data_IF_654394635325
#
_entry.id   IF_654394635325
#
_cell.length_a   1.000
_cell.length_b   1.000
_cell.length_c   1.000
_cell.angle_alpha   90.00
_cell.angle_beta   90.00
_cell.angle_gamma   90.00
#
_symmetry.space_group_name_H-M   'P 1'
#
loop_
_entity.id
_entity.type
_entity.pdbx_description
1 polymer ?
#
# COMPACT_ATOMS: atom_id res chain seq x y z
N UNK A 1 -0.17 4.99 -10.24
CA UNK A 1 -1.50 4.48 -9.74
C UNK A 1 -2.17 4.08 -11.41
N UNK A 2 -3.02 5.20 -11.64
CA UNK A 2 -3.46 4.85 -13.10
C UNK A 2 -2.94 3.98 -14.60
N UNK A 3 -1.92 4.43 -14.59
CA UNK A 3 -0.81 3.56 -15.72
C UNK A 3 -1.03 1.97 -15.45
N UNK A 4 -0.49 1.87 -13.99
CA UNK A 4 -0.40 0.22 -13.98
C UNK A 4 -2.10 -0.69 -13.79
N UNK A 5 -2.84 -0.39 -13.05
CA UNK A 5 -4.07 -0.09 -13.13
C UNK A 5 -4.94 -0.45 -14.26
N UNK A 6 -4.31 0.85 -15.44
CA UNK A 6 -4.99 0.55 -17.06
C UNK A 6 -4.20 -0.90 -17.90
N UNK A 7 -2.91 -0.90 -17.30
CA UNK A 7 -2.21 -1.82 -17.91
C UNK A 7 -2.33 -3.46 -17.37
N UNK A 8 -2.82 -3.03 -16.31
CA UNK A 8 -3.63 -4.67 -15.93
C UNK A 8 -4.54 -4.89 -16.70
N UNK A 9 -5.57 -4.07 -16.77
CA UNK A 9 -7.22 -4.34 -17.27
C UNK A 9 -6.65 -4.29 -18.74
N UNK A 10 -5.94 -4.16 -19.45
CA UNK A 10 -5.48 -3.99 -20.87
C UNK A 10 -4.62 -5.64 -21.19
N UNK A 11 -4.19 -5.95 -20.16
CA UNK A 11 -3.13 -7.92 -19.76
C UNK A 11 -4.13 -8.44 -19.66
N UNK A 12 -5.67 -8.76 -19.02
CA UNK A 12 -6.56 -9.11 -18.66
C UNK A 12 -7.41 -9.38 -19.87
N UNK A 13 -7.31 -8.09 -20.85
CA UNK A 13 -9.03 -7.89 -21.88
C UNK A 13 -8.11 -8.03 -23.22
N UNK A 14 -6.76 -7.59 -23.60
CA UNK A 14 -6.47 -7.56 -24.49
C UNK A 14 -5.49 -9.15 -25.20
N UNK A 15 -6.05 -10.24 -25.83
CA UNK A 15 -5.27 -11.23 -26.42
C UNK A 15 -3.68 -11.07 -26.60
N UNK A 16 -3.22 -9.87 -27.50
CA UNK A 16 -2.00 -9.60 -27.93
C UNK A 16 -1.18 -9.90 -26.97
N UNK A 17 -1.47 -8.65 -26.30
CA UNK A 17 -0.64 -7.92 -24.89
C UNK A 17 -0.48 -8.97 -24.10
N UNK A 18 -1.37 -10.16 -23.83
CA UNK A 18 -1.40 -11.00 -22.82
C UNK A 18 -0.25 -11.82 -23.71
N UNK A 19 -0.30 -12.58 -24.87
CA UNK A 19 0.66 -13.29 -25.81
C UNK A 19 2.10 -12.81 -25.41
N UNK A 20 2.46 -11.71 -25.57
CA UNK A 20 3.31 -10.84 -26.10
C UNK A 20 4.19 -11.10 -24.00
N UNK A 21 3.14 -10.12 -23.46
CA UNK A 21 3.76 -10.87 -21.92
C UNK A 21 3.98 -12.17 -21.68
N UNK A 22 3.46 -13.01 -22.11
CA UNK A 22 3.86 -14.60 -21.61
C UNK A 22 4.93 -15.12 -22.24
N UNK A 23 5.03 -14.44 -23.28
CA UNK A 23 6.11 -14.30 -24.71
C UNK A 23 7.50 -13.98 -23.82
N UNK A 24 7.29 -12.93 -23.37
CA UNK A 24 8.55 -12.47 -22.26
C UNK A 24 8.87 -12.98 -21.55
N UNK A 25 7.86 -12.91 -20.58
CA UNK A 25 8.29 -13.41 -19.22
C UNK A 25 7.70 -14.92 -18.32
N UNK A 26 7.13 -15.87 -19.35
CA UNK A 26 7.05 -16.92 -19.80
C UNK A 26 5.59 -17.06 -18.88
N UNK A 27 4.98 -18.33 -19.81
CA UNK A 27 3.50 -18.49 -19.79
C UNK A 27 3.03 -18.78 -17.87
N UNK A 28 4.03 -19.00 -17.45
CA UNK A 28 3.36 -19.23 -15.72
C UNK A 28 3.38 -17.60 -14.55
N UNK A 29 3.83 -16.80 -15.58
CA UNK A 29 3.86 -15.60 -14.68
C UNK A 29 2.86 -14.59 -15.36
N UNK A 30 1.54 -14.26 -14.16
CA UNK A 30 0.39 -13.74 -14.24
C UNK A 30 0.76 -12.10 -13.04
N UNK A 31 0.09 -11.24 -14.01
CA UNK A 31 -0.19 -10.11 -12.96
C UNK A 31 -1.65 -10.32 -12.82
N UNK A 32 -1.65 -10.02 -11.14
CA UNK A 32 -2.51 -10.49 -10.32
C UNK A 32 -4.16 -9.25 -10.91
N UNK A 33 -5.28 -9.42 -11.04
CA UNK A 33 -6.03 -8.39 -11.19
C UNK A 33 -6.54 -7.22 -9.93
N UNK A 34 -6.17 -6.14 -10.16
CA UNK A 34 -7.05 -5.42 -8.61
C UNK A 34 -8.28 -5.14 -8.27
N UNK A 35 -8.63 -5.57 -7.26
CA UNK A 35 -10.06 -4.86 -7.18
C UNK A 35 -10.04 -3.78 -6.27
N UNK A 36 -10.95 -2.64 -7.21
CA UNK A 36 -10.75 -1.31 -6.35
C UNK A 36 -11.53 -0.89 -5.13
N UNK A 37 -11.72 -1.96 -4.36
CA UNK A 37 -13.28 -2.31 -3.10
C UNK A 37 -11.74 -2.83 -2.14
N UNK A 38 -10.59 -3.43 -2.29
CA UNK A 38 -9.55 -4.00 -1.12
C UNK A 38 -8.46 -3.83 -1.96
N UNK A 39 -7.60 -2.89 -0.91
CA UNK A 39 -6.08 -1.76 -1.04
C UNK A 39 -5.12 -3.33 -1.06
N UNK A 40 -5.30 -4.09 -0.46
CA UNK A 40 -4.65 -5.47 -0.69
C UNK A 40 -4.53 -6.19 -1.96
N UNK A 41 -5.50 -6.01 -2.76
CA UNK A 41 -5.19 -6.75 -4.10
C UNK A 41 -4.52 -5.62 -4.84
N UNK A 42 -4.57 -4.08 -4.67
CA UNK A 42 -3.85 -3.32 -5.76
C UNK A 42 -2.99 -3.26 -4.77
N UNK A 43 -2.33 -3.27 -3.49
CA UNK A 43 -0.74 -3.46 -3.83
C UNK A 43 0.04 -4.76 -3.64
N UNK A 44 -0.52 -5.66 -3.87
CA UNK A 44 -0.36 -6.98 -4.66
C UNK A 44 -0.08 -7.20 -6.11
N UNK A 45 -0.88 -6.28 -6.68
CA UNK A 45 -0.62 -5.35 -8.24
C UNK A 45 0.53 -4.63 -8.58
N UNK A 46 0.81 -3.92 -7.46
CA UNK A 46 1.99 -2.76 -7.66
C UNK A 46 3.08 -3.55 -7.48
N UNK A 47 2.91 -4.27 -6.61
CA UNK A 47 3.74 -5.67 -6.18
C UNK A 47 5.01 -6.38 -7.09
N UNK A 48 3.74 -6.83 -7.88
CA UNK A 48 3.63 -7.85 -8.70
C UNK A 48 4.34 -7.11 -10.26
N UNK A 49 4.02 -5.90 -10.64
CA UNK A 49 4.52 -5.05 -11.82
C UNK A 49 6.06 -4.60 -11.52
N UNK A 50 6.54 -4.21 -10.06
CA UNK A 50 7.62 -3.69 -9.59
C UNK A 50 8.51 -4.39 -9.38
N UNK A 51 7.85 -6.13 -9.50
CA UNK A 51 9.20 -7.23 -9.18
C UNK A 51 9.32 -7.38 -11.01
N UNK A 52 9.01 -6.82 -12.05
CA UNK A 52 9.42 -6.93 -12.93
C UNK A 52 10.67 -6.14 -13.52
N UNK A 53 11.42 -6.61 -14.39
CA UNK A 53 12.54 -5.47 -15.22
C UNK A 53 11.55 -4.40 -15.69
N UNK A 54 12.31 -3.04 -15.73
CA UNK A 54 11.55 -1.54 -16.24
C UNK A 54 11.30 -1.64 -17.30
N UNK A 55 12.95 -1.57 -18.21
CA UNK A 55 13.62 -1.33 -19.25
C UNK A 55 12.83 -2.54 -20.27
N UNK A 56 12.66 -4.03 -19.80
CA UNK A 56 12.12 -5.10 -20.31
C UNK A 56 10.38 -4.64 -20.55
N UNK A 57 9.85 -4.34 -19.59
CA UNK A 57 8.37 -4.37 -19.82
C UNK A 57 8.00 -2.99 -20.51
N UNK A 58 8.55 -1.31 -20.20
CA UNK A 58 8.78 -0.51 -21.27
C UNK A 58 9.00 -0.75 -22.70
N UNK A 59 10.00 -1.75 -22.77
CA UNK A 59 10.14 -1.90 -24.51
C UNK A 59 8.78 -2.84 -24.91
N UNK A 60 8.83 -3.35 -24.10
CA UNK A 60 6.95 -4.61 -24.78
C UNK A 60 6.06 -3.66 -24.72
N UNK A 61 5.78 -2.58 -23.60
CA UNK A 61 4.27 -1.63 -24.11
C UNK A 61 4.77 -0.85 -25.15
N UNK A 62 5.97 -0.81 -25.46
CA UNK A 62 5.86 0.49 -26.88
C UNK A 62 6.22 -0.13 -28.23
N UNK A 63 6.65 -1.50 -28.21
CA UNK A 63 6.10 -3.14 -29.88
C UNK A 63 4.65 -3.15 -29.60
N UNK A 64 3.81 -3.09 -28.63
CA UNK A 64 2.48 -2.95 -28.70
C UNK A 64 1.98 -1.77 -28.61
N UNK A 65 2.58 -0.67 -29.06
CA UNK A 65 1.87 0.74 -29.31
C UNK A 65 1.35 1.37 -27.75
N UNK A 66 1.48 1.01 -26.56
CA UNK A 66 0.83 1.47 -24.91
C UNK A 66 2.15 2.48 -24.43
N UNK A 67 2.77 3.56 -25.64
CA UNK A 67 3.88 3.95 -24.74
C UNK A 67 3.22 5.27 -24.03
N UNK A 68 2.25 5.09 -23.61
CA UNK A 68 1.00 6.22 -21.84
C UNK A 68 1.91 5.53 -21.67
N UNK A 69 1.38 4.05 -21.28
CA UNK A 69 1.87 3.53 -20.07
C UNK A 69 3.12 3.36 -19.59
N UNK A 70 3.94 3.26 -20.29
CA UNK A 70 5.25 3.72 -19.59
C UNK A 70 5.61 3.77 -18.47
N UNK A 71 6.28 3.45 -17.95
CA UNK A 71 6.45 4.12 -16.46
C UNK A 71 8.20 4.53 -16.52
N UNK A 72 8.30 6.26 -16.31
CA UNK A 72 9.12 6.15 -15.88
C UNK A 72 10.32 6.25 -14.52
N UNK A 73 11.63 5.87 -14.85
CA UNK A 73 12.31 5.61 -13.89
C UNK A 73 11.93 6.14 -11.98
N UNK A 74 11.69 7.72 -12.48
CA UNK A 74 10.80 7.96 -10.98
C UNK A 74 9.69 8.17 -10.42
N UNK A 75 8.37 7.38 -11.51
CA UNK A 75 7.03 6.62 -11.12
C UNK A 75 7.58 5.37 -10.11
N UNK A 76 8.85 4.35 -11.01
CA UNK A 76 8.98 3.29 -10.59
C UNK A 76 8.94 3.38 -9.22
N UNK A 77 10.49 4.19 -8.65
CA UNK A 77 10.93 4.26 -7.53
C UNK A 77 9.65 4.51 -6.35
N UNK A 78 8.59 5.10 -7.06
CA UNK A 78 7.89 5.64 -6.32
C UNK A 78 6.88 4.74 -5.83
N UNK A 79 6.27 3.60 -6.67
CA UNK A 79 5.86 2.42 -6.46
C UNK A 79 6.65 1.38 -5.95
N UNK A 80 7.79 1.47 -5.66
CA UNK A 80 8.72 0.46 -4.87
C UNK A 80 8.32 1.36 -3.67
N UNK A 81 8.98 2.23 -3.18
CA UNK A 81 8.69 3.10 -2.08
C UNK A 81 7.56 2.91 -1.59
N UNK A 82 5.99 2.68 -2.14
CA UNK A 82 4.47 2.65 -1.52
C UNK A 82 4.46 0.89 -1.38
N UNK A 83 5.61 0.04 -1.80
CA UNK A 83 5.17 -1.35 -1.23
C UNK A 83 6.23 -1.30 -0.44
N UNK A 84 7.50 -0.76 -0.44
CA UNK A 84 7.89 -1.32 1.06
C UNK A 84 7.60 -1.22 2.21
N UNK A 85 6.59 0.34 2.23
CA UNK A 85 5.99 1.29 2.87
C UNK A 85 4.72 0.32 3.88
N UNK A 86 3.79 -0.60 2.54
CA UNK A 86 2.33 -1.11 2.97
C UNK A 86 2.80 -2.42 3.20
N UNK A 87 3.78 -3.02 2.69
CA UNK A 87 4.35 -4.72 2.44
C UNK A 87 4.15 -5.40 4.36
N UNK A 88 4.70 -4.16 5.37
CA UNK A 88 4.50 -5.13 6.31
C UNK A 88 3.26 -4.97 7.11
N UNK A 89 2.51 -4.21 6.65
CA UNK A 89 0.66 -4.33 7.21
C UNK A 89 -0.05 -5.34 6.37
N UNK A 90 0.45 -5.80 5.25
CA UNK A 90 -0.21 -6.65 4.32
C UNK A 90 -0.84 -7.54 4.93
N UNK A 91 0.23 -8.96 5.50
CA UNK A 91 -0.48 -9.62 6.05
C UNK A 91 -1.44 -9.78 7.23
N UNK A 92 -1.32 -8.69 8.44
CA UNK A 92 -1.67 -8.18 9.47
C UNK A 92 -3.41 -8.06 8.94
N UNK A 93 -3.51 -6.77 7.60
CA UNK A 93 -4.38 -6.58 7.01
C UNK A 93 -5.39 -7.68 6.43
N UNK A 94 -4.91 -8.80 5.72
CA UNK A 94 -5.53 -9.73 5.29
C UNK A 94 -6.02 -10.52 6.61
N UNK A 95 -5.33 -10.60 7.68
CA UNK A 95 -6.21 -11.44 8.66
C UNK A 95 -7.36 -10.74 9.17
N UNK A 96 -7.36 -9.51 9.22
CA UNK A 96 -8.14 -8.69 9.62
C UNK A 96 -9.67 -8.46 9.12
N UNK A 97 -9.64 -8.95 7.98
CA UNK A 97 -10.51 -8.92 6.81
C UNK A 97 -11.49 -10.22 6.97
N UNK A 98 -10.85 -10.99 7.75
CA UNK A 98 -11.82 -12.55 8.28
C UNK A 98 -13.01 -12.37 8.95
N UNK A 99 -14.00 -13.20 9.34
CA UNK A 99 -15.04 -12.92 9.74
C UNK A 99 -15.08 -13.18 11.60
N UNK A 100 -13.62 -13.42 11.61
CA UNK A 100 -12.88 -14.42 13.23
C UNK A 100 -11.80 -13.65 13.67
N UNK A 101 -11.81 -12.48 13.59
CA UNK A 101 -10.63 -11.56 14.28
C UNK A 101 -10.84 -10.89 15.30
N UNK A 102 -10.03 -11.48 16.32
CA UNK A 102 -9.41 -10.96 17.59
C UNK A 102 -9.08 -9.66 17.69
N UNK A 103 -9.52 -8.80 18.41
CA UNK A 103 -9.38 -7.70 18.45
C UNK A 103 -7.99 -6.99 19.06
N UNK A 104 -7.55 -7.59 19.62
CA UNK A 104 -6.17 -7.55 20.03
C UNK A 104 -5.12 -7.56 18.69
N UNK A 105 -5.55 -8.21 17.21
CA UNK A 105 -4.57 -7.78 16.48
C UNK A 105 -5.03 -6.97 15.91
N UNK A 106 -5.64 -5.88 15.26
CA UNK A 106 -5.98 -4.65 15.42
C UNK A 106 -5.11 -3.38 15.44
N UNK A 107 -5.48 -3.60 16.85
CA UNK A 107 -4.32 -2.69 18.51
C UNK A 107 -2.87 -2.91 17.86
N UNK A 108 -2.08 -4.16 17.92
CA UNK A 108 -0.82 -4.21 17.91
C UNK A 108 -0.20 -3.69 16.35
N UNK A 109 -1.29 -4.03 15.49
CA UNK A 109 -1.19 -3.76 13.85
C UNK A 109 -1.33 -2.17 14.00
N UNK A 110 -2.19 -1.17 14.52
CA UNK A 110 -2.21 0.46 14.72
C UNK A 110 -0.72 0.81 14.84
N UNK A 111 -0.55 0.38 16.40
CA UNK A 111 0.69 0.84 16.86
C UNK A 111 2.17 0.46 15.73
N UNK A 112 2.51 -0.58 15.68
CA UNK A 112 3.05 -1.49 14.38
C UNK A 112 3.47 -0.37 13.22
N UNK A 113 2.32 -0.54 12.40
CA UNK A 113 1.92 0.48 11.31
C UNK A 113 2.72 2.11 11.59
N UNK A 114 1.94 2.75 12.83
CA UNK A 114 2.59 4.24 13.30
C UNK A 114 4.26 4.30 13.47
N UNK A 115 4.51 3.27 14.14
CA UNK A 115 6.04 2.99 14.47
C UNK A 115 7.02 2.50 13.22
N UNK A 116 6.11 1.96 12.01
CA UNK A 116 7.35 1.65 10.56
C UNK A 116 6.71 2.96 10.22
N UNK A 117 5.65 3.75 9.96
CA UNK A 117 5.57 5.47 9.31
C UNK A 117 6.87 6.25 9.80
N UNK A 118 6.74 6.25 11.16
CA UNK A 118 7.72 6.84 11.86
C UNK A 118 8.65 6.80 10.87
N UNK A 119 9.40 5.47 11.23
CA UNK A 119 10.84 4.93 10.77
C UNK A 119 11.21 5.38 9.40
N UNK A 120 10.38 5.35 8.33
CA UNK A 120 10.09 5.30 7.43
C UNK A 120 10.27 6.71 6.75
N UNK A 121 9.97 8.35 7.85
CA UNK A 121 9.80 9.47 7.57
C UNK A 121 11.46 9.51 7.28
N UNK A 122 12.49 9.28 8.03
CA UNK A 122 13.61 9.62 7.73
C UNK A 122 14.48 8.85 6.83
N UNK A 123 13.81 7.62 5.79
CA UNK A 123 14.07 6.84 5.09
C UNK A 123 13.89 7.43 3.40
N UNK A 124 12.25 8.01 3.55
CA UNK A 124 11.52 7.86 2.30
C UNK A 124 11.41 9.37 2.03
N UNK A 125 12.44 9.83 0.49
CA UNK A 125 12.18 11.03 -0.25
C UNK A 125 11.25 11.16 -0.50
N UNK A 126 10.49 10.40 -1.32
CA UNK A 126 10.50 10.78 -2.51
C UNK A 126 8.25 10.54 -2.16
N UNK A 127 8.29 9.82 -1.00
CA UNK A 127 6.87 9.58 -0.96
C UNK A 127 6.45 10.32 0.55
N UNK A 128 7.68 11.07 1.00
CA UNK A 128 7.27 11.72 2.54
C UNK A 128 6.41 12.66 3.07
N UNK A 129 6.08 13.20 1.88
CA UNK A 129 4.20 13.83 1.90
C UNK A 129 2.96 12.70 2.06
N UNK A 130 3.29 11.93 1.53
CA UNK A 130 2.19 10.44 1.59
C UNK A 130 2.13 9.82 3.45
N UNK A 131 3.90 9.80 3.30
CA UNK A 131 4.06 9.01 5.29
C UNK A 131 3.16 9.85 5.80
N UNK A 132 3.15 11.46 6.07
CA UNK A 132 3.17 12.19 7.16
C UNK A 132 1.07 12.27 7.00
N UNK A 133 0.64 12.19 5.84
CA UNK A 133 -0.69 12.16 5.53
C UNK A 133 -1.04 10.82 6.51
N UNK A 134 -0.55 10.05 5.72
CA UNK A 134 -1.03 8.48 6.45
C UNK A 134 -0.84 8.37 7.90
N UNK A 135 0.40 9.15 8.47
CA UNK A 135 0.38 8.97 9.83
C UNK A 135 -0.46 9.73 10.63
N UNK A 136 -0.78 11.16 10.16
CA UNK A 136 -1.94 12.07 10.50
C UNK A 136 -2.95 11.49 10.48
N UNK A 137 -3.59 10.66 9.54
CA UNK A 137 -4.97 10.07 9.43
C UNK A 137 -4.80 8.95 10.68
N UNK A 138 -4.10 8.16 10.68
CA UNK A 138 -3.95 7.01 11.60
C UNK A 138 -4.19 7.40 13.26
N UNK A 139 -2.87 8.57 13.53
CA UNK A 139 -3.29 9.39 14.53
C UNK A 139 -4.85 10.06 15.12
N UNK A 140 -4.87 10.76 13.98
CA UNK A 140 -6.54 11.05 14.27
C UNK A 140 -7.45 10.15 14.38
N UNK A 141 -7.34 9.24 13.69
CA UNK A 141 -8.52 8.18 13.84
C UNK A 141 -8.51 7.25 14.82
N UNK A 142 -7.21 6.89 15.46
CA UNK A 142 -6.96 5.91 16.89
C UNK A 142 -6.07 7.19 18.11
N UNK A 143 -6.62 8.08 18.12
CA UNK A 143 -6.37 9.21 18.81
C UNK A 143 -6.62 8.63 20.71
N UNK A 144 -7.40 8.09 20.94
CA UNK A 144 -8.06 7.42 21.92
C UNK A 144 -6.79 6.50 22.47
N UNK A 145 -6.71 5.80 21.48
CA UNK A 145 -5.74 4.80 21.57
C UNK A 145 -4.39 4.80 22.24
N UNK A 146 -3.76 6.12 20.97
CA UNK A 146 -2.34 6.82 21.23
C UNK A 146 -1.96 7.34 22.34
N UNK A 147 -3.54 8.61 22.78
CA UNK A 147 -3.50 8.98 24.25
C UNK A 147 -3.11 7.76 25.36
N UNK A 148 -3.40 6.62 25.43
CA UNK A 148 -3.95 5.51 26.71
C UNK A 148 -2.46 5.02 26.39
N UNK A 149 -1.31 4.70 25.31
CA UNK A 149 -0.50 4.48 25.07
C UNK A 149 0.97 5.35 25.31
N UNK A 150 0.27 6.40 25.77
CA UNK A 150 1.42 7.95 25.82
C UNK A 150 2.74 7.52 24.33
N UNK A 151 1.73 7.56 22.86
CA UNK A 151 2.75 7.75 21.53
C UNK A 151 2.09 9.29 20.86
N UNK A 152 1.30 10.10 21.76
CA UNK A 152 0.89 11.35 21.23
C UNK A 152 2.06 12.27 21.70
N UNK A 153 2.65 12.57 20.50
CA UNK A 153 3.72 13.58 20.52
C UNK A 153 2.96 15.05 20.85
N UNK A 154 1.68 15.08 20.88
CA UNK A 154 0.50 16.61 20.97
C UNK A 154 0.68 16.80 22.75
N UNK A 155 1.85 17.90 22.85
CA UNK A 155 1.32 19.00 23.94
C UNK A 155 0.16 19.41 23.67
N UNK A 156 -1.11 19.03 23.76
CA UNK A 156 -2.68 19.68 23.28
C UNK A 156 -3.06 19.17 25.04
N UNK A 157 -3.78 20.55 25.95
CA UNK A 157 -4.75 20.19 26.57
C UNK A 157 -5.47 19.03 26.47
N UNK A 158 -5.87 18.07 27.90
CA UNK A 158 -7.13 17.70 27.66
C UNK A 158 -8.13 17.88 27.83
N UNK A 159 -8.54 17.47 26.32
CA UNK A 159 -9.72 17.91 25.89
C UNK A 159 -10.80 17.08 25.55
N UNK A 160 -11.83 16.42 26.60
CA UNK A 160 -12.59 15.38 26.44
C UNK A 160 -12.03 13.81 24.66
N UNK A 161 -11.72 13.08 25.73
CA UNK A 161 -11.08 11.78 25.02
C UNK A 161 -12.42 10.84 25.01
N UNK A 162 -12.82 10.36 24.03
CA UNK A 162 -14.33 9.85 24.24
C UNK A 162 -14.61 7.76 24.66
N UNK A 163 -13.32 8.00 25.87
CA UNK A 163 -13.09 6.13 26.78
C UNK A 163 -12.57 6.98 27.49
N UNK A 164 -12.98 8.25 28.35
CA UNK A 164 -11.98 8.54 29.89
C UNK A 164 -12.31 7.46 30.86
N UNK A 165 -13.87 6.82 30.64
CA UNK A 165 -14.71 6.43 31.34
C UNK A 165 -14.01 4.97 31.91
N UNK A 166 -12.93 4.53 32.58
CA UNK A 166 -13.01 2.95 33.22
C UNK A 166 -13.75 3.63 34.62
N UNK A 167 -14.62 3.31 34.94
CA UNK A 167 -15.71 3.13 36.21
C UNK A 167 -14.68 2.70 37.59
N UNK A 168 -14.62 3.75 38.37
CA UNK A 168 -14.03 3.01 39.42
C UNK A 168 -15.25 2.56 40.44
N UNK A 169 -15.35 1.46 40.85
CA UNK A 169 -15.83 1.02 42.38
C UNK A 169 -15.18 -0.36 42.94
#
# INVERSE_FOLDING_TARGET
MAKVTTFCSSLHSTCGLKEAFEGQYGANRSIPSAVSTRWNSTLRLVEAVTDLDPQSLNTLLEAQGHKGLCLSAKEWSQLKELVEMLAPVLPATDLTQGENVVPKCGFALVLSLNSHLNSMLNTTRRLAGFVKALQKSLQRRFRGIFANVRMDDSAQPAGDLPFGDMVST
#
